data_IF_666108272888
#
_entry.id   IF_666108272888
#
_cell.length_a   1.000
_cell.length_b   1.000
_cell.length_c   1.000
_cell.angle_alpha   90.00
_cell.angle_beta   90.00
_cell.angle_gamma   90.00
#
_symmetry.space_group_name_H-M   'P 1'
#
loop_
_entity.id
_entity.type
_entity.pdbx_description
1 polymer ?
#
# COMPACT_ATOMS: atom_id res chain seq x y z
N UNK A 1 -15.69 0.29 -15.38
CA UNK A 1 -16.83 0.57 -15.26
C UNK A 1 -18.00 -0.64 -14.83
N UNK A 2 -18.00 -0.98 -16.52
CA UNK A 2 -18.61 -2.50 -16.39
C UNK A 2 -18.39 -3.58 -15.56
N UNK A 3 -17.32 -3.87 -15.41
CA UNK A 3 -16.49 -5.13 -14.47
C UNK A 3 -16.92 -4.82 -12.97
N UNK A 4 -16.41 -3.55 -12.96
CA UNK A 4 -16.69 -2.85 -11.47
C UNK A 4 -17.69 -3.02 -11.07
N UNK A 5 -18.97 -2.79 -11.53
CA UNK A 5 -20.43 -3.21 -11.51
C UNK A 5 -21.03 -4.56 -11.26
N UNK A 6 -20.69 -5.49 -12.27
CA UNK A 6 -20.79 -6.85 -11.86
C UNK A 6 -20.03 -6.75 -10.43
N UNK A 7 -18.65 -6.91 -10.29
CA UNK A 7 -17.74 -7.38 -9.03
C UNK A 7 -18.49 -6.49 -7.51
N UNK A 8 -19.06 -5.47 -8.11
CA UNK A 8 -19.89 -5.28 -6.58
C UNK A 8 -20.80 -5.24 -6.73
N UNK A 9 -21.52 -6.31 -7.10
CA UNK A 9 -23.35 -7.09 -7.24
C UNK A 9 -23.26 -7.92 -6.17
N UNK A 10 -21.75 -8.60 -6.25
CA UNK A 10 -21.43 -9.76 -5.67
C UNK A 10 -21.42 -10.04 -3.97
N UNK A 11 -20.71 -8.95 -3.67
CA UNK A 11 -20.84 -8.56 -1.89
C UNK A 11 -22.03 -8.07 -1.78
N UNK A 12 -23.25 -7.30 -2.70
CA UNK A 12 -24.55 -6.80 -2.53
C UNK A 12 -25.25 -8.15 -1.85
N UNK A 13 -24.93 -9.20 -2.47
CA UNK A 13 -26.02 -10.23 -1.96
C UNK A 13 -26.40 -11.27 -0.88
N UNK A 14 -24.86 -11.07 -0.79
CA UNK A 14 -24.28 -11.66 0.86
C UNK A 14 -24.85 -11.23 2.00
N UNK A 15 -25.73 -10.11 1.96
CA UNK A 15 -26.67 -9.44 2.78
C UNK A 15 -26.22 -9.10 3.95
N UNK A 16 -24.77 -8.85 4.47
CA UNK A 16 -24.59 -8.38 5.47
C UNK A 16 -23.29 -7.52 5.12
N UNK A 17 -23.76 -6.06 4.85
CA UNK A 17 -23.00 -4.66 4.40
C UNK A 17 -21.73 -4.34 5.34
N UNK A 18 -22.14 -5.18 6.54
CA UNK A 18 -20.92 -4.74 7.74
C UNK A 18 -19.98 -5.67 7.19
N UNK A 19 -19.85 -7.05 6.92
CA UNK A 19 -18.46 -7.94 6.53
C UNK A 19 -17.91 -6.74 5.24
N UNK A 20 -18.25 -6.69 4.14
CA UNK A 20 -17.58 -5.71 3.49
C UNK A 20 -17.40 -4.45 3.43
N UNK A 21 -17.71 -3.77 4.33
CA UNK A 21 -17.53 -2.75 5.20
C UNK A 21 -16.34 -2.93 6.28
N UNK A 22 -16.30 -3.59 6.81
CA UNK A 22 -14.97 -3.92 7.69
C UNK A 22 -14.00 -4.36 7.00
N UNK A 23 -13.93 -5.52 6.45
CA UNK A 23 -12.90 -5.81 5.30
C UNK A 23 -12.33 -4.51 4.75
N UNK A 24 -13.18 -3.35 3.72
CA UNK A 24 -12.20 -2.90 2.95
C UNK A 24 -11.83 -1.58 3.57
N UNK A 25 -12.94 -1.51 5.09
CA UNK A 25 -11.73 -1.30 6.25
C UNK A 25 -9.83 -1.19 6.54
N UNK A 26 -10.67 -2.28 6.82
CA UNK A 26 -9.19 -3.21 7.20
C UNK A 26 -8.25 -2.88 6.36
N UNK A 27 -8.34 -3.42 5.07
CA UNK A 27 -7.41 -3.52 3.88
C UNK A 27 -6.54 -1.83 3.41
N UNK A 28 -7.80 -0.80 3.74
CA UNK A 28 -7.62 0.47 3.90
C UNK A 28 -6.39 0.85 5.07
N UNK A 29 -6.73 0.51 5.85
CA UNK A 29 -5.42 0.57 7.12
C UNK A 29 -4.25 -0.02 7.29
N UNK A 30 -4.00 -1.20 6.47
CA UNK A 30 -3.24 -1.75 6.12
C UNK A 30 -2.24 -1.20 5.21
N UNK A 31 -3.44 -0.72 3.75
CA UNK A 31 -2.53 0.56 2.84
C UNK A 31 -1.98 1.63 3.34
N UNK A 32 -2.09 2.40 4.47
CA UNK A 32 -2.41 3.76 5.17
C UNK A 32 -1.26 3.58 6.03
N UNK A 33 -0.97 2.45 6.90
CA UNK A 33 0.20 2.02 7.47
C UNK A 33 1.77 1.36 6.80
N UNK A 34 1.16 0.90 5.51
CA UNK A 34 2.51 0.14 4.73
C UNK A 34 2.83 1.91 3.77
N UNK A 35 2.09 2.55 3.65
CA UNK A 35 1.89 4.13 2.92
C UNK A 35 3.10 5.00 3.96
N UNK A 36 2.44 4.95 5.10
CA UNK A 36 3.52 6.00 6.10
C UNK A 36 4.86 5.04 6.54
N UNK A 37 4.45 3.89 6.72
CA UNK A 37 6.10 2.94 6.56
C UNK A 37 7.55 2.89 5.48
N UNK A 38 6.50 3.48 4.56
CA UNK A 38 6.98 3.59 3.12
C UNK A 38 8.10 4.73 3.10
N UNK A 39 7.35 6.10 3.59
CA UNK A 39 7.47 6.99 3.57
C UNK A 39 8.93 7.49 4.66
N UNK A 40 8.78 6.75 5.68
CA UNK A 40 9.91 6.28 6.73
C UNK A 40 11.05 5.71 6.89
N UNK A 41 10.53 4.72 5.76
CA UNK A 41 11.73 3.74 5.23
C UNK A 41 12.62 4.68 3.86
N UNK A 42 11.75 5.58 3.24
CA UNK A 42 12.63 6.35 1.87
C UNK A 42 13.08 7.54 2.72
N UNK A 43 12.34 7.80 3.53
CA UNK A 43 13.57 9.09 4.01
C UNK A 43 14.82 8.58 4.52
N UNK A 44 15.20 7.19 4.92
CA UNK A 44 15.78 7.05 5.89
C UNK A 44 17.00 5.98 4.65
N UNK A 45 16.49 6.14 3.62
CA UNK A 45 17.31 5.22 2.36
C UNK A 45 17.96 6.39 1.75
N UNK A 46 17.01 7.09 0.82
CA UNK A 46 17.62 8.78 0.20
C UNK A 46 17.23 10.28 1.00
N UNK A 47 18.36 10.35 1.87
CA UNK A 47 18.53 11.80 2.37
C UNK A 47 18.77 12.86 1.56
N UNK A 48 19.66 12.65 0.81
CA UNK A 48 20.30 13.42 0.16
C UNK A 48 19.00 13.89 -1.17
N UNK A 49 18.50 13.66 -1.39
CA UNK A 49 17.22 13.88 -1.97
C UNK A 49 16.49 15.51 -1.76
N UNK A 50 16.61 16.45 -2.66
CA UNK A 50 16.19 17.69 -2.48
C UNK A 50 14.79 17.49 -2.31
N UNK A 51 14.13 18.30 -0.83
CA UNK A 51 12.91 17.48 -0.92
C UNK A 51 11.80 19.49 -1.03
N UNK A 52 11.57 19.64 -2.31
CA UNK A 52 10.17 20.66 -2.57
C UNK A 52 9.28 21.12 -1.54
N UNK A 53 8.91 20.01 -1.18
CA UNK A 53 7.72 20.21 0.46
C UNK A 53 8.68 19.55 1.37
N UNK A 54 8.38 21.14 2.37
CA UNK A 54 9.35 20.82 3.54
C UNK A 54 8.04 20.53 4.38
N UNK A 55 7.63 19.20 4.99
CA UNK A 55 6.85 18.77 6.35
C UNK A 55 7.69 19.87 7.74
N UNK A 56 6.75 20.50 8.27
CA UNK A 56 7.14 20.86 9.41
C UNK A 56 5.62 20.38 9.93
N UNK A 57 5.73 19.40 11.09
CA UNK A 57 7.00 19.23 12.66
C UNK A 57 7.92 17.86 11.81
N UNK A 58 8.49 18.14 12.19
CA UNK A 58 9.86 16.73 11.82
C UNK A 58 10.56 16.59 13.42
N UNK A 59 10.68 15.26 13.76
CA UNK A 59 11.41 15.21 14.63
C UNK A 59 12.76 14.46 14.18
N UNK A 60 13.83 15.86 14.01
CA UNK A 60 15.15 15.12 12.90
C UNK A 60 14.80 14.35 12.10
N UNK A 61 14.88 13.13 11.89
CA UNK A 61 14.67 12.60 10.62
C UNK A 61 13.55 11.59 10.22
N UNK A 62 12.74 11.38 11.09
CA UNK A 62 11.48 10.79 11.06
C UNK A 62 10.42 11.99 10.92
N UNK A 63 9.17 12.04 9.96
CA UNK A 63 7.96 12.47 9.89
C UNK A 63 6.92 12.48 11.39
N UNK A 64 6.64 13.18 12.01
CA UNK A 64 6.00 12.69 13.34
C UNK A 64 4.59 12.85 12.53
N UNK A 65 4.13 13.06 11.84
CA UNK A 65 2.79 12.57 10.99
C UNK A 65 2.75 11.38 10.51
N UNK A 66 3.93 10.74 9.58
CA UNK A 66 4.14 9.40 9.73
C UNK A 66 3.76 8.47 10.46
N UNK A 67 4.73 8.76 11.79
CA UNK A 67 4.61 8.03 13.09
C UNK A 67 3.57 8.07 13.63
N UNK A 68 2.52 9.23 14.02
CA UNK A 68 1.45 8.89 14.52
C UNK A 68 0.46 8.50 13.60
N UNK A 69 0.60 8.08 12.02
CA UNK A 69 -0.61 7.65 11.29
C UNK A 69 0.05 6.08 11.30
N UNK A 70 1.40 5.35 11.49
CA UNK A 70 1.78 4.19 11.61
C UNK A 70 0.75 3.61 13.40
N UNK A 71 1.21 4.38 14.09
CA UNK A 71 0.61 4.35 15.60
C UNK A 71 -1.15 4.26 15.51
N UNK A 72 -1.64 4.95 15.04
CA UNK A 72 -3.03 4.96 15.19
C UNK A 72 -3.69 4.00 13.80
N UNK A 73 -3.02 3.63 12.91
CA UNK A 73 -3.25 2.54 11.83
C UNK A 73 -3.50 1.19 12.56
N UNK A 74 -2.09 0.95 13.53
CA UNK A 74 -1.87 -0.46 13.77
C UNK A 74 -2.98 -0.23 15.36
N UNK A 75 -2.92 0.15 16.24
CA UNK A 75 -3.63 0.33 16.85
C UNK A 75 -5.70 0.25 16.33
N UNK A 76 -5.89 0.68 15.62
CA UNK A 76 -7.32 0.34 15.21
C UNK A 76 -6.84 -0.66 14.49
N UNK A 77 -5.90 -1.64 14.09
CA UNK A 77 -6.00 -2.86 13.54
C UNK A 77 -6.45 -3.80 14.30
N UNK A 78 -6.16 -4.09 15.88
CA UNK A 78 -6.33 -4.87 16.80
C UNK A 78 -7.72 -4.99 17.41
N UNK A 79 -8.80 -3.53 16.92
CA UNK A 79 -10.18 -3.67 17.10
C UNK A 79 -11.19 -4.37 15.59
N UNK A 80 -10.60 -5.25 14.84
CA UNK A 80 -11.21 -5.92 14.46
C UNK A 80 -11.31 -7.50 14.69
N UNK A 81 -11.95 -8.24 14.36
CA UNK A 81 -12.52 -9.28 14.44
C UNK A 81 -12.10 -10.28 13.69
N UNK A 82 -11.41 -11.30 14.40
CA UNK A 82 -10.50 -12.50 13.54
C UNK A 82 -10.80 -12.50 12.15
N UNK A 83 -12.02 -13.05 11.75
CA UNK A 83 -12.66 -13.06 10.14
C UNK A 83 -12.13 -12.53 9.57
N UNK A 84 -12.30 -11.16 9.89
CA UNK A 84 -11.59 -9.79 8.66
C UNK A 84 -10.46 -9.41 8.66
N UNK A 85 -9.68 -10.48 9.71
CA UNK A 85 -8.55 -10.28 9.90
C UNK A 85 -7.85 -11.53 8.65
N UNK A 86 -8.43 -12.91 9.35
CA UNK A 86 -7.59 -13.67 7.88
C UNK A 86 -8.32 -13.22 6.42
N UNK A 87 -9.59 -12.92 6.38
CA UNK A 87 -9.83 -12.53 5.07
C UNK A 87 -8.76 -11.49 4.28
N UNK A 88 -8.68 -10.39 5.13
CA UNK A 88 -7.33 -9.84 4.64
C UNK A 88 -6.08 -10.18 4.59
N UNK A 89 -5.94 -11.00 4.99
CA UNK A 89 -4.41 -11.81 5.27
C UNK A 89 -4.20 -12.35 4.39
N UNK A 90 -4.78 -13.36 3.82
CA UNK A 90 -5.63 -13.90 2.43
C UNK A 90 -5.17 -13.41 1.42
N UNK A 91 -6.08 -11.96 1.19
CA UNK A 91 -5.60 -11.34 0.20
C UNK A 91 -4.24 -10.48 0.17
N UNK A 92 -4.04 -10.10 1.10
CA UNK A 92 -2.59 -9.57 1.26
C UNK A 92 -1.52 -10.41 0.59
N UNK A 93 -1.78 -12.03 0.96
CA UNK A 93 -0.59 -12.94 0.66
C UNK A 93 -0.90 -13.23 -1.11
N UNK A 94 -2.24 -13.17 -1.54
CA UNK A 94 -2.54 -13.27 -2.62
C UNK A 94 -2.24 -12.49 -3.83
N UNK A 95 -2.12 -11.05 -3.08
CA UNK A 95 -1.04 -9.48 -3.87
C UNK A 95 0.33 -9.91 -3.70
N UNK A 96 0.91 -10.66 -2.90
CA UNK A 96 2.21 -10.75 -2.73
C UNK A 96 2.69 -12.02 -3.92
N UNK A 97 2.38 -12.85 -3.61
CA UNK A 97 2.19 -13.79 -4.78
C UNK A 97 2.12 -13.29 -6.28
N UNK A 98 0.68 -12.58 -6.39
CA UNK A 98 0.75 -12.10 -7.99
C UNK A 98 2.26 -10.74 -8.00
N UNK A 99 2.40 -10.10 -7.32
CA UNK A 99 3.82 -9.17 -7.44
C UNK A 99 4.80 -10.04 -7.19
N UNK A 100 5.34 -11.09 -6.88
CA UNK A 100 6.56 -12.27 -7.14
C UNK A 100 6.20 -12.97 -8.87
N UNK A 101 5.07 -13.54 -9.11
CA UNK A 101 4.90 -14.08 -10.26
C UNK A 101 5.33 -13.00 -11.15
N UNK A 102 4.42 -11.77 -11.12
CA UNK A 102 5.32 -10.62 -12.36
C UNK A 102 6.40 -10.07 -12.10
N UNK A 103 7.18 -9.95 -11.24
CA UNK A 103 8.52 -9.27 -10.97
C UNK A 103 9.24 -9.76 -12.04
N UNK A 104 9.23 -10.58 -12.50
CA UNK A 104 10.04 -10.98 -13.49
C UNK A 104 10.15 -10.49 -15.05
N UNK A 105 8.75 -10.01 -15.67
CA UNK A 105 8.50 -9.52 -16.14
C UNK A 105 8.38 -8.00 -16.25
N UNK A 106 8.60 -7.11 -15.03
CA UNK A 106 8.82 -5.72 -14.53
C UNK A 106 10.24 -5.53 -14.70
N UNK A 107 11.28 -6.38 -14.16
CA UNK A 107 12.63 -6.57 -13.78
C UNK A 107 13.15 -5.76 -15.45
N UNK A 108 12.99 -7.17 -16.40
CA UNK A 108 13.10 -6.71 -17.76
C UNK A 108 12.25 -5.99 -18.77
N UNK A 109 11.11 -4.96 -18.56
CA UNK A 109 10.60 -4.06 -18.74
C UNK A 109 11.56 -3.19 -18.65
N UNK A 110 12.19 -2.61 -17.07
CA UNK A 110 12.63 -1.50 -16.64
C UNK A 110 13.92 -1.51 -17.55
N UNK A 111 14.72 -2.70 -17.31
CA UNK A 111 16.37 -2.39 -17.68
C UNK A 111 16.46 -2.60 -19.31
N UNK A 112 15.27 -2.70 -20.38
CA UNK A 112 15.00 -2.17 -21.44
C UNK A 112 15.07 -0.47 -21.44
N UNK A 113 13.81 -0.04 -20.76
CA UNK A 113 13.84 1.54 -20.85
C UNK A 113 14.88 2.10 -20.48
N UNK A 114 15.75 1.66 -19.23
CA UNK A 114 17.07 2.73 -19.16
C UNK A 114 18.41 2.14 -20.39
N UNK A 115 17.68 1.15 -20.90
CA UNK A 115 19.09 1.57 -22.27
C UNK A 115 18.58 1.64 -23.13
N UNK A 116 17.42 2.17 -23.79
CA UNK A 116 16.65 2.70 -24.44
C UNK A 116 17.15 4.09 -24.05
N UNK A 117 17.12 4.82 -22.90
CA UNK A 117 16.92 5.99 -22.15
C UNK A 117 19.10 6.40 -22.29
N UNK A 118 19.47 5.43 -22.34
CA UNK A 118 20.88 5.74 -22.45
C UNK A 118 21.35 5.82 -24.07
N UNK A 119 20.97 4.79 -24.84
CA UNK A 119 21.41 5.14 -25.96
C UNK A 119 20.82 6.21 -26.25
N UNK A 120 19.49 6.63 -26.73
CA UNK A 120 19.21 7.95 -27.02
C UNK A 120 20.35 9.28 -26.54
N UNK A 121 20.54 9.29 -25.41
CA UNK A 121 21.74 10.44 -24.77
C UNK A 121 23.67 9.90 -25.66
N UNK A 122 23.46 9.41 -26.26
CA UNK A 122 24.81 9.14 -27.24
C UNK A 122 25.02 9.21 -28.92
#
# INVERSE_FOLDING_TARGET
VLITMILTMVPLFLGDISIVANATVFGVLITFFLVNLSLIALRRKRPDLERPFKLKPNVGWVPLIALLGCIVCFGLLFTFNLLIVVIQLIIVLCGVVVFYAMKSKIETRTSRFIQKIDTDKN
#
